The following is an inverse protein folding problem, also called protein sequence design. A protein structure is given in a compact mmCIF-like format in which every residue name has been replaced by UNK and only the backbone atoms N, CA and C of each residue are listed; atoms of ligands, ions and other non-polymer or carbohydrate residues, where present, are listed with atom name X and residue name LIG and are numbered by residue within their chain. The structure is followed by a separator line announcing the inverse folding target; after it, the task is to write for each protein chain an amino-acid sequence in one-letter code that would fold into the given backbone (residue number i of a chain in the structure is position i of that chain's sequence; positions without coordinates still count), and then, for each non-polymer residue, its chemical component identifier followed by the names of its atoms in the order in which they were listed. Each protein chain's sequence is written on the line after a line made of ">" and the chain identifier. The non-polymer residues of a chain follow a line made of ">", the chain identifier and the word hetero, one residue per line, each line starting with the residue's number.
data_IF_427740888081
#
_entry.id   IF_427740888081
#
_cell.length_a   1.000
_cell.length_b   1.000
_cell.length_c   1.000
_cell.angle_alpha   90.00
_cell.angle_beta   90.00
_cell.angle_gamma   90.00
#
_symmetry.space_group_name_H-M   'P 1'
#
loop_
_entity.id
_entity.type
_entity.pdbx_description
1 polymer ?
#
# COMPACT_ATOMS: atom_id res chain seq x y z
N UNK A 1 -11.02 -13.18 12.98
CA UNK A 1 -10.39 -14.66 12.37
C UNK A 1 -11.25 -15.55 11.63
N UNK A 2 -9.90 -15.55 10.62
CA UNK A 2 -9.95 -16.04 9.80
C UNK A 2 -10.52 -17.42 9.86
N UNK A 3 -11.80 -18.28 9.68
CA UNK A 3 -12.13 -19.37 9.27
C UNK A 3 -11.98 -20.46 8.20
N UNK A 4 -11.21 -21.56 8.70
CA UNK A 4 -10.57 -22.46 7.15
C UNK A 4 -11.60 -23.59 7.43
N UNK A 5 -12.19 -23.75 6.01
CA UNK A 5 -13.37 -25.36 6.48
C UNK A 5 -12.28 -26.20 4.60
N UNK A 6 -11.88 -27.41 6.03
CA UNK A 6 -11.63 -28.46 5.07
C UNK A 6 -12.95 -29.51 3.92
N UNK A 7 -13.15 -29.00 2.97
CA UNK A 7 -14.09 -29.41 1.97
C UNK A 7 -13.39 -30.51 0.91
N UNK A 8 -14.48 -31.73 0.97
CA UNK A 8 -13.88 -32.63 -0.60
C UNK A 8 -14.60 -32.13 -1.50
N UNK A 9 -13.74 -32.12 -2.66
CA UNK A 9 -14.06 -31.07 -3.75
C UNK A 9 -13.95 -32.42 -5.11
N UNK A 10 -14.49 -32.30 -5.96
CA UNK A 10 -14.57 -32.94 -7.23
C UNK A 10 -13.17 -32.17 -7.83
N UNK A 11 -12.28 -33.02 -8.66
CA UNK A 11 -11.34 -31.68 -9.21
C UNK A 11 -10.69 -32.41 -10.46
N UNK A 12 -10.24 -31.48 -11.43
CA UNK A 12 -9.67 -32.46 -12.62
C UNK A 12 -8.14 -32.53 -12.58
N UNK A 13 -7.93 -33.74 -12.98
CA UNK A 13 -6.70 -34.75 -12.82
C UNK A 13 -5.83 -33.43 -12.39
N UNK A 14 -5.35 -32.63 -13.22
CA UNK A 14 -4.28 -31.46 -13.63
C UNK A 14 -4.20 -30.67 -11.97
N UNK A 15 -5.53 -30.39 -11.41
CA UNK A 15 -5.37 -29.36 -10.34
C UNK A 15 -5.77 -30.13 -9.52
N UNK A 16 -5.86 -31.61 -9.08
CA UNK A 16 -5.76 -32.84 -8.19
C UNK A 16 -4.26 -32.50 -7.51
N UNK A 17 -3.22 -32.62 -9.10
CA UNK A 17 -1.52 -32.39 -8.84
C UNK A 17 -0.99 -31.16 -8.13
N UNK A 18 -1.61 -30.09 -8.10
CA UNK A 18 -1.18 -29.13 -7.68
C UNK A 18 -1.13 -28.50 -6.17
N UNK A 19 -0.19 -27.94 -5.77
CA UNK A 19 -0.18 -28.04 -4.05
C UNK A 19 -1.08 -26.30 -3.92
N UNK A 20 -1.18 -25.45 -4.74
CA UNK A 20 -1.46 -24.13 -4.68
C UNK A 20 -3.67 -24.08 -5.00
N UNK A 21 -3.51 -23.75 -3.84
CA UNK A 21 -5.27 -23.92 -3.83
C UNK A 21 -5.78 -22.84 -4.42
N UNK A 22 -5.29 -21.79 -5.05
CA UNK A 22 -5.75 -20.81 -6.07
C UNK A 22 -6.36 -21.00 -7.46
N UNK A 23 -5.52 -22.26 -7.68
CA UNK A 23 -5.33 -22.54 -9.35
C UNK A 23 -6.39 -23.86 -9.56
N UNK A 24 -7.05 -24.25 -8.55
CA UNK A 24 -7.37 -25.28 -8.24
C UNK A 24 -8.68 -25.02 -8.91
N UNK A 25 -9.26 -25.89 -10.33
CA UNK A 25 -10.47 -26.07 -11.33
C UNK A 25 -11.42 -27.40 -10.76
N UNK A 26 -12.79 -26.94 -10.42
CA UNK A 26 -13.71 -27.84 -10.82
C UNK A 26 -13.81 -28.88 -11.78
N UNK A 27 -13.97 -30.42 -11.58
CA UNK A 27 -14.62 -31.44 -12.30
C UNK A 27 -16.01 -31.55 -13.00
N UNK A 28 -16.35 -31.49 -13.93
CA UNK A 28 -17.70 -31.78 -14.24
C UNK A 28 -18.17 -33.35 -13.33
N UNK A 29 -18.99 -33.51 -12.82
CA UNK A 29 -19.57 -34.71 -12.07
C UNK A 29 -19.66 -35.85 -13.15
N UNK A 30 -19.38 -35.86 -14.74
CA UNK A 30 -19.68 -36.82 -15.51
C UNK A 30 -18.50 -37.01 -15.77
N UNK A 31 -17.14 -36.38 -15.68
CA UNK A 31 -15.88 -36.43 -16.40
C UNK A 31 -14.93 -37.34 -15.17
N UNK A 32 -13.72 -38.09 -15.39
CA UNK A 32 -13.30 -38.72 -14.69
C UNK A 32 -12.61 -37.39 -13.75
N UNK A 33 -12.64 -37.34 -12.82
CA UNK A 33 -11.71 -36.40 -11.96
C UNK A 33 -11.46 -37.08 -11.02
N UNK A 34 -10.76 -36.19 -9.73
CA UNK A 34 -10.35 -36.83 -8.65
C UNK A 34 -11.10 -35.86 -7.61
N UNK A 35 -11.75 -36.69 -6.33
CA UNK A 35 -12.02 -35.93 -5.15
C UNK A 35 -10.77 -35.87 -4.29
N UNK A 36 -10.50 -34.64 -3.99
CA UNK A 36 -9.20 -33.87 -3.42
C UNK A 36 -9.90 -33.25 -1.61
N UNK A 37 -9.14 -33.55 -1.02
CA UNK A 37 -9.80 -32.15 0.29
C UNK A 37 -9.03 -31.09 0.28
N UNK A 38 -9.42 -30.09 -0.34
CA UNK A 38 -8.98 -28.49 0.38
C UNK A 38 -9.43 -28.05 1.51
N UNK A 39 -8.24 -26.95 1.80
CA UNK A 39 -8.71 -26.04 3.15
C UNK A 39 -9.25 -24.62 2.37
N UNK A 40 -10.56 -24.29 2.16
CA UNK A 40 -11.12 -22.90 1.74
C UNK A 40 -11.76 -22.00 2.78
N UNK A 41 -11.27 -20.51 2.35
CA UNK A 41 -12.03 -19.76 4.11
C UNK A 41 -13.74 -19.72 3.58
N UNK A 42 -14.26 -19.76 4.41
CA UNK A 42 -15.59 -19.78 4.49
C UNK A 42 -16.52 -18.71 3.75
N UNK A 43 -15.85 -17.68 3.51
CA UNK A 43 -16.70 -16.64 2.47
C UNK A 43 -16.82 -17.56 1.75
N UNK A 44 -16.10 -18.30 0.84
CA UNK A 44 -16.26 -19.30 -0.39
C UNK A 44 -17.67 -19.67 -0.57
N UNK A 45 -18.04 -19.99 0.68
CA UNK A 45 -19.53 -21.24 1.05
C UNK A 45 -20.96 -20.71 0.20
N UNK A 46 -21.38 -21.03 -0.48
CA UNK A 46 -22.33 -20.62 -0.91
C UNK A 46 -23.57 -20.50 -0.45
N UNK A 47 -24.16 -22.32 -0.31
CA UNK A 47 -25.04 -22.51 -0.03
C UNK A 47 -25.11 -23.63 0.91
N UNK A 48 -25.61 -23.82 1.71
CA UNK A 48 -25.59 -25.27 2.78
C UNK A 48 -27.03 -26.02 2.40
N UNK A 49 -26.64 -27.43 2.28
CA UNK A 49 -27.70 -28.31 1.93
C UNK A 49 -27.78 -28.88 3.52
N UNK A 50 -29.32 -29.29 3.66
CA UNK A 50 -29.59 -30.27 5.21
C UNK A 50 -29.40 -31.28 4.87
N UNK A 51 -28.79 -31.97 3.46
CA UNK A 51 -28.70 -34.00 3.60
C UNK A 51 -27.34 -33.91 4.09
N UNK A 52 -27.19 -34.89 4.92
CA UNK A 52 -25.61 -35.22 5.46
C UNK A 52 -25.25 -36.61 4.81
N UNK A 53 -24.06 -36.54 4.07
CA UNK A 53 -23.40 -37.68 3.09
C UNK A 53 -22.62 -38.52 4.50
N UNK A 54 -22.70 -39.76 4.36
CA UNK A 54 -22.05 -40.46 5.21
C UNK A 54 -20.03 -40.12 4.97
N UNK A 55 -19.28 -40.02 5.57
CA UNK A 55 -17.87 -39.73 5.56
C UNK A 55 -16.76 -41.37 6.03
N UNK A 56 -16.30 -41.71 5.53
CA UNK A 56 -15.23 -42.73 5.98
C UNK A 56 -14.57 -41.93 7.18
N UNK A 57 -14.45 -42.75 8.01
CA UNK A 57 -13.12 -42.27 9.21
C UNK A 57 -11.38 -41.81 8.46
N UNK A 58 -11.35 -42.51 7.60
CA UNK A 58 -10.34 -42.43 7.00
C UNK A 58 -10.39 -42.11 5.17
N UNK A 59 -9.83 -40.66 4.80
CA UNK A 59 -10.33 -39.72 3.93
C UNK A 59 -8.74 -39.99 2.68
N UNK A 60 -7.64 -40.79 2.86
CA UNK A 60 -6.39 -41.13 2.68
C UNK A 60 -6.38 -42.15 1.56
N UNK A 61 -7.38 -42.93 1.48
CA UNK A 61 -7.51 -43.87 0.56
C UNK A 61 -9.07 -43.43 -0.95
N UNK A 62 -8.02 -43.56 -2.15
CA UNK A 62 -8.69 -43.11 -3.06
C UNK A 62 -10.07 -43.61 -3.16
N UNK A 63 -10.02 -45.22 -2.95
CA UNK A 63 -11.62 -45.11 -2.53
C UNK A 63 -12.60 -44.73 -1.68
N UNK A 64 -12.44 -44.68 -0.38
CA UNK A 64 -12.74 -43.99 0.44
C UNK A 64 -13.35 -42.68 -0.02
N UNK A 65 -12.95 -41.48 -0.85
CA UNK A 65 -13.13 -40.40 -1.35
C UNK A 65 -14.02 -41.12 -2.42
N UNK A 66 -13.56 -41.67 -3.15
CA UNK A 66 -14.51 -42.31 -4.53
C UNK A 66 -16.06 -42.59 -3.84
N UNK A 67 -16.14 -43.59 -2.91
CA UNK A 67 -17.55 -43.76 -2.44
C UNK A 67 -17.90 -42.65 -1.86
N UNK A 68 -17.70 -41.38 -1.36
CA UNK A 68 -18.70 -40.31 -1.41
C UNK A 68 -19.08 -39.73 -2.43
N UNK A 69 -17.97 -39.63 -3.29
CA UNK A 69 -18.45 -39.28 -4.96
C UNK A 69 -19.73 -39.83 -5.25
N UNK A 70 -19.90 -41.17 -5.03
CA UNK A 70 -20.92 -41.82 -5.60
C UNK A 70 -22.18 -41.62 -5.24
N UNK A 71 -21.62 -41.14 -3.47
CA UNK A 71 -23.26 -40.91 -2.24
C UNK A 71 -23.87 -39.50 -2.98
N UNK A 72 -22.70 -38.63 -3.59
CA UNK A 72 -23.34 -37.10 -4.24
C UNK A 72 -23.57 -37.48 -5.30
N UNK A 73 -23.50 -38.26 -6.32
CA UNK A 73 -23.89 -38.43 -7.72
C UNK A 73 -25.76 -39.05 -7.44
N UNK A 74 -25.56 -39.99 -6.35
CA UNK A 74 -26.55 -40.70 -6.31
C UNK A 74 -27.94 -39.62 -5.57
N UNK A 75 -27.24 -38.85 -4.72
CA UNK A 75 -27.95 -37.41 -4.30
C UNK A 75 -28.63 -36.63 -5.55
N UNK A 76 -27.72 -36.32 -6.00
CA UNK A 76 -28.02 -35.31 -7.30
C UNK A 76 -28.95 -36.23 -8.26
N UNK A 77 -28.90 -37.67 -8.43
CA UNK A 77 -29.96 -37.62 -9.53
C UNK A 77 -31.39 -38.23 -8.64
N UNK A 78 -31.32 -38.13 -7.40
CA UNK A 78 -32.58 -38.33 -6.59
C UNK A 78 -33.34 -36.94 -6.46
N UNK A 79 -32.69 -35.75 -6.54
CA UNK A 79 -32.91 -34.12 -6.73
C UNK A 79 -32.68 -33.80 -8.09
N UNK A 80 -33.50 -34.16 -9.39
CA UNK A 80 -33.24 -33.29 -10.44
C UNK A 80 -33.22 -31.69 -10.20
N UNK A 81 -34.46 -31.19 -9.71
CA UNK A 81 -35.10 -30.27 -9.78
C UNK A 81 -33.98 -29.23 -8.51
N UNK A 82 -32.93 -29.45 -7.90
CA UNK A 82 -31.76 -29.00 -6.72
C UNK A 82 -32.06 -29.59 -5.40
N UNK A 83 -30.93 -29.46 -4.45
CA UNK A 83 -30.84 -29.94 -3.47
C UNK A 83 -31.73 -29.07 -2.27
N UNK A 84 -32.00 -29.85 -1.10
CA UNK A 84 -33.21 -28.74 -0.36
C UNK A 84 -31.99 -28.14 0.45
N UNK A 85 -31.41 -26.69 0.38
CA UNK A 85 -31.04 -25.92 1.03
C UNK A 85 -31.69 -25.59 2.14
N UNK A 86 -30.86 -25.08 3.11
CA UNK A 86 -30.97 -24.75 4.81
C UNK A 86 -31.35 -23.06 4.20
N UNK A 87 -32.37 -22.78 5.61
CA UNK A 87 -33.58 -21.48 5.14
C UNK A 87 -32.30 -20.97 6.47
N UNK A 88 -31.89 -19.40 6.00
CA UNK A 88 -31.22 -19.00 7.23
C UNK A 88 -32.09 -18.09 8.19
N UNK A 89 -33.25 -18.49 8.45
CA UNK A 89 -34.09 -17.96 9.44
C UNK A 89 -34.08 -19.02 10.12
N UNK A 90 -34.77 -20.17 9.93
CA UNK A 90 -35.77 -20.94 9.91
C UNK A 90 -34.92 -22.54 10.66
N UNK A 91 -33.99 -22.62 9.87
CA UNK A 91 -32.99 -23.62 9.71
C UNK A 91 -31.64 -23.15 10.60
N UNK A 92 -31.20 -22.02 10.58
CA UNK A 92 -29.45 -21.43 10.74
C UNK A 92 -30.12 -20.67 12.21
N UNK A 93 -31.71 -20.10 12.40
CA UNK A 93 -31.50 -19.30 13.23
C UNK A 93 -30.84 -17.94 13.41
N UNK A 94 -30.83 -17.44 11.62
CA UNK A 94 -29.86 -15.87 11.97
C UNK A 94 -30.73 -14.53 12.41
N UNK A 95 -30.53 -14.57 13.36
CA UNK A 95 -31.51 -12.97 13.74
C UNK A 95 -31.53 -11.62 13.39
N UNK A 96 -30.33 -11.48 12.35
CA UNK A 96 -29.89 -10.08 11.58
C UNK A 96 -31.23 -9.35 11.11
N UNK A 97 -31.52 -8.35 11.37
CA UNK A 97 -32.23 -7.56 10.60
C UNK A 97 -32.19 -7.17 9.22
N UNK A 98 -30.40 -6.90 8.79
CA UNK A 98 -30.44 -6.86 7.77
C UNK A 98 -30.38 -8.13 7.15
N UNK A 99 -30.22 -9.56 7.31
CA UNK A 99 -30.68 -10.43 6.59
C UNK A 99 -31.92 -10.47 6.38
N UNK A 100 -32.71 -10.47 7.24
CA UNK A 100 -34.45 -10.31 7.07
C UNK A 100 -35.16 -9.63 6.29
N UNK A 101 -34.09 -8.42 5.87
CA UNK A 101 -34.40 -7.28 5.06
C UNK A 101 -33.94 -7.87 3.36
N UNK A 102 -32.56 -8.22 3.70
CA UNK A 102 -32.28 -8.57 2.16
C UNK A 102 -33.09 -9.68 1.67
N UNK A 103 -33.59 -10.75 2.13
CA UNK A 103 -34.55 -12.00 2.04
C UNK A 103 -35.79 -11.79 1.67
N UNK A 104 -36.01 -10.63 2.20
CA UNK A 104 -37.83 -10.31 1.95
C UNK A 104 -37.27 -9.31 0.46
N UNK A 105 -36.62 -8.81 0.42
CA UNK A 105 -36.46 -7.71 -0.85
C UNK A 105 -36.05 -8.87 -2.14
N UNK A 106 -35.43 -9.79 -2.20
CA UNK A 106 -35.00 -11.29 -2.57
C UNK A 106 -36.25 -11.74 -3.33
N UNK A 107 -37.26 -11.77 -2.45
CA UNK A 107 -38.62 -12.77 -2.43
C UNK A 107 -39.04 -11.38 -3.36
N UNK A 108 -39.38 -10.32 -2.79
CA UNK A 108 -40.20 -9.31 -4.12
C UNK A 108 -39.28 -9.47 -4.86
N UNK A 109 -38.33 -9.28 -5.31
CA UNK A 109 -37.90 -9.31 -7.12
C UNK A 109 -37.82 -10.41 -7.96
N UNK A 110 -38.14 -11.66 -7.03
CA UNK A 110 -38.29 -13.13 -7.74
C UNK A 110 -39.79 -13.16 -8.54
N UNK A 111 -40.90 -12.26 -7.11
CA UNK A 111 -42.20 -12.00 -7.90
C UNK A 111 -42.31 -11.34 -8.79
N UNK A 112 -41.85 -9.87 -8.85
CA UNK A 112 -41.58 -8.86 -9.87
C UNK A 112 -41.41 -9.96 -11.20
N UNK A 113 -39.61 -10.60 -10.87
CA UNK A 113 -39.34 -10.85 -12.41
C UNK A 113 -40.15 -12.23 -12.72
N UNK A 114 -40.99 -12.87 -12.02
CA UNK A 114 -42.10 -13.93 -12.52
C UNK A 114 -43.28 -13.49 -13.16
N UNK A 115 -43.66 -12.22 -12.64
CA UNK A 115 -44.69 -11.37 -13.13
C UNK A 115 -44.95 -10.90 -14.05
N UNK A 116 -43.17 -10.96 -14.15
CA UNK A 116 -42.75 -9.70 -15.88
C UNK A 116 -43.00 -10.11 -16.97
N UNK A 117 -43.66 -9.67 -17.79
CA UNK A 117 -44.34 -10.15 -19.25
C UNK A 117 -43.30 -10.46 -20.17
N UNK A 118 -42.24 -10.17 -19.81
CA UNK A 118 -40.92 -10.42 -20.83
C UNK A 118 -40.53 -11.78 -20.75
N UNK A 119 -40.80 -12.33 -19.00
CA UNK A 119 -40.18 -13.81 -18.37
C UNK A 119 -40.78 -14.85 -18.95
N UNK A 120 -41.57 -14.96 -19.55
CA UNK A 120 -42.38 -15.63 -20.48
C UNK A 120 -42.72 -15.75 -22.12
N UNK A 121 -41.59 -14.74 -22.57
CA UNK A 121 -41.40 -14.54 -23.89
C UNK A 121 -40.52 -15.79 -24.53
N UNK A 122 -40.78 -16.21 -25.57
CA UNK A 122 -39.77 -17.33 -25.92
C UNK A 122 -38.69 -16.71 -26.59
N UNK A 123 -38.68 -15.01 -27.19
CA UNK A 123 -36.83 -14.53 -27.27
C UNK A 123 -36.68 -13.93 -25.95
N UNK A 124 -37.02 -13.66 -25.26
CA UNK A 124 -36.30 -13.57 -24.09
C UNK A 124 -34.40 -13.78 -23.92
N UNK A 125 -33.73 -14.21 -24.27
CA UNK A 125 -32.87 -15.03 -24.43
C UNK A 125 -31.95 -14.03 -25.32
N UNK A 126 -32.90 -13.94 -26.53
CA UNK A 126 -31.93 -12.95 -27.92
C UNK A 126 -32.07 -11.77 -27.47
N UNK A 127 -33.48 -10.87 -26.64
CA UNK A 127 -33.49 -9.54 -26.93
C UNK A 127 -32.78 -9.29 -25.84
N UNK A 128 -32.63 -9.94 -24.73
CA UNK A 128 -31.42 -9.84 -23.57
C UNK A 128 -29.85 -9.61 -24.15
N UNK A 129 -29.27 -10.44 -24.65
CA UNK A 129 -28.42 -10.87 -25.46
C UNK A 129 -28.29 -9.36 -26.21
N UNK A 130 -29.17 -8.87 -26.98
CA UNK A 130 -28.98 -7.57 -27.59
C UNK A 130 -29.55 -6.37 -26.62
N UNK A 131 -30.06 -6.39 -25.83
CA UNK A 131 -29.51 -5.23 -24.76
C UNK A 131 -28.52 -5.36 -23.83
N UNK A 132 -28.14 -6.78 -23.66
CA UNK A 132 -26.60 -6.32 -22.84
C UNK A 132 -25.71 -6.07 -23.72
N UNK A 133 -25.25 -6.57 -25.15
CA UNK A 133 -24.63 -5.60 -25.79
C UNK A 133 -24.75 -4.28 -25.98
N UNK A 134 -25.73 -3.88 -26.13
CA UNK A 134 -26.24 -2.25 -26.08
C UNK A 134 -25.82 -1.44 -24.58
N UNK A 135 -25.99 -2.57 -23.99
CA UNK A 135 -25.10 -2.01 -22.37
C UNK A 135 -23.91 -1.61 -22.17
N UNK A 136 -23.42 -2.70 -22.94
CA UNK A 136 -22.03 -2.85 -22.80
C UNK A 136 -21.48 -1.44 -23.59
N UNK A 137 -21.93 -1.19 -24.73
CA UNK A 137 -21.44 0.31 -25.74
C UNK A 137 -21.53 1.38 -25.30
N UNK A 138 -22.74 1.42 -24.36
CA UNK A 138 -22.90 2.44 -23.50
C UNK A 138 -21.91 2.72 -22.84
N UNK A 139 -22.03 1.71 -21.63
CA UNK A 139 -20.76 1.87 -20.98
C UNK A 139 -19.34 2.09 -21.72
N UNK A 140 -18.87 1.35 -22.55
CA UNK A 140 -17.96 2.29 -23.70
C UNK A 140 -17.61 3.59 -23.65
N UNK A 141 -19.04 3.75 -24.55
CA UNK A 141 -18.91 5.38 -24.66
C UNK A 141 -18.64 6.48 -23.38
N UNK A 142 -19.28 6.35 -22.34
CA UNK A 142 -19.34 6.45 -21.10
C UNK A 142 -17.80 6.68 -20.15
N UNK A 143 -17.34 5.30 -20.56
CA UNK A 143 -16.04 5.37 -20.63
C UNK A 143 -15.04 6.18 -21.37
N UNK A 144 -15.28 6.04 -22.42
CA UNK A 144 -14.25 6.98 -23.70
C UNK A 144 -14.68 8.28 -23.64
N UNK A 145 -15.68 8.55 -22.94
CA UNK A 145 -16.26 9.85 -22.97
C UNK A 145 -15.36 10.69 -21.30
N UNK A 146 -15.28 10.10 -20.80
CA UNK A 146 -14.34 10.32 -19.61
C UNK A 146 -13.17 10.39 -19.46
N UNK A 147 -12.77 9.72 -20.47
CA UNK A 147 -11.24 9.52 -20.97
C UNK A 147 -10.95 10.81 -22.10
N UNK A 148 -11.50 11.24 -22.82
CA UNK A 148 -11.33 12.24 -23.57
C UNK A 148 -11.67 13.74 -22.92
N UNK A 149 -12.58 13.60 -21.72
CA UNK A 149 -12.34 14.45 -20.74
C UNK A 149 -11.11 14.85 -20.09
N UNK A 150 -10.25 13.69 -19.23
CA UNK A 150 -9.09 13.57 -18.52
C UNK A 150 -8.33 14.42 -19.68
N UNK A 151 -8.03 13.23 -20.59
CA UNK A 151 -6.96 14.32 -21.81
C UNK A 151 -7.07 15.73 -21.86
N UNK A 152 -8.70 15.80 -21.98
CA UNK A 152 -8.45 17.80 -22.72
C UNK A 152 -8.14 18.59 -21.13
N UNK A 153 -8.60 17.88 -20.07
CA UNK A 153 -8.25 18.65 -18.67
C UNK A 153 -6.81 19.11 -18.49
N UNK A 154 -6.58 19.88 -18.49
CA UNK A 154 -5.41 19.99 -18.05
C UNK A 154 -4.49 19.11 -16.31
N UNK A 155 -4.08 18.28 -17.10
CA UNK A 155 -4.66 17.00 -15.51
C UNK A 155 -3.99 17.98 -14.44
N UNK A 156 -3.02 18.50 -14.25
CA UNK A 156 -1.99 18.67 -12.83
C UNK A 156 -2.46 20.09 -12.68
N UNK A 157 -3.29 21.19 -13.16
CA UNK A 157 -4.00 22.14 -13.07
C UNK A 157 -4.65 22.23 -11.74
N UNK A 158 -4.96 21.20 -10.89
CA UNK A 158 -6.19 21.06 -9.86
C UNK A 158 -5.28 20.73 -8.63
N UNK A 159 -4.13 19.72 -9.34
CA UNK A 159 -2.98 19.77 -8.32
C UNK A 159 -2.32 20.62 -7.92
N UNK A 160 -1.74 21.78 -8.82
CA UNK A 160 -1.31 23.02 -8.77
C UNK A 160 -1.87 24.01 -7.69
N UNK A 161 -3.30 23.90 -7.17
CA UNK A 161 -3.93 24.76 -6.93
C UNK A 161 -3.90 24.11 -5.57
N UNK A 162 -4.02 23.11 -5.11
CA UNK A 162 -3.67 22.38 -3.88
C UNK A 162 -2.49 22.51 -3.24
N UNK A 163 -1.42 22.32 -4.00
CA UNK A 163 -0.06 22.61 -4.15
C UNK A 163 0.10 24.41 -3.21
N UNK A 164 -0.32 25.00 -3.97
CA UNK A 164 -0.46 26.66 -3.52
C UNK A 164 -0.92 27.07 -2.72
N UNK A 165 -2.39 25.90 -2.20
CA UNK A 165 -2.66 26.20 -0.59
C UNK A 165 -2.14 25.81 0.09
N UNK A 166 -1.25 25.02 -0.02
CA UNK A 166 -0.33 23.69 1.25
C UNK A 166 0.83 25.21 1.47
N UNK A 167 1.68 26.03 0.36
CA UNK A 167 2.19 26.53 0.21
C UNK A 167 1.99 28.43 1.01
N UNK A 168 0.80 28.39 0.53
CA UNK A 168 0.13 29.61 1.02
C UNK A 168 0.62 29.28 2.93
N UNK A 169 -0.25 28.26 3.27
CA UNK A 169 -0.71 28.07 4.85
C UNK A 169 0.86 27.69 5.52
N UNK A 170 1.51 27.40 5.26
CA UNK A 170 3.12 27.24 6.07
C UNK A 170 3.78 28.93 5.65
N UNK A 171 3.49 29.29 4.74
CA UNK A 171 4.21 30.96 4.62
C UNK A 171 5.47 30.96 3.70
N UNK A 172 5.41 29.83 2.53
CA UNK A 172 6.27 29.59 1.41
C UNK A 172 5.94 31.02 0.67
N UNK A 173 5.10 31.30 0.36
CA UNK A 173 4.44 32.33 -0.20
C UNK A 173 2.83 33.00 0.50
N UNK A 174 2.75 34.01 -0.30
CA UNK A 174 1.58 34.89 0.20
C UNK A 174 0.29 34.70 -0.44
N UNK A 175 -0.74 35.21 -0.48
CA UNK A 175 -2.41 34.94 -1.14
C UNK A 175 -2.04 35.67 -2.11
N UNK A 176 -1.24 36.56 -2.56
CA UNK A 176 -1.19 36.98 -3.99
C UNK A 176 0.17 36.17 -5.01
N UNK A 177 0.51 34.97 -4.09
CA UNK A 177 1.22 33.98 -5.20
C UNK A 177 2.65 34.56 -5.59
N UNK A 178 3.00 35.61 -4.43
CA UNK A 178 4.50 36.01 -4.48
C UNK A 178 5.36 35.31 -3.12
N UNK A 179 6.24 34.84 -3.70
CA UNK A 179 7.31 34.38 -2.79
C UNK A 179 7.77 34.66 -1.47
N UNK A 180 7.95 34.66 -0.46
CA UNK A 180 8.32 34.69 0.71
C UNK A 180 9.52 34.89 0.90
N UNK A 181 10.78 34.77 1.71
CA UNK A 181 11.77 34.10 2.67
C UNK A 181 12.09 32.90 2.76
N UNK A 182 10.83 32.23 3.64
CA UNK A 182 10.89 30.82 3.70
C UNK A 182 10.45 30.08 2.07
N UNK A 183 9.94 30.70 1.21
CA UNK A 183 9.74 30.33 0.08
C UNK A 183 11.57 30.39 -0.96
N UNK A 184 12.34 31.29 -0.90
CA UNK A 184 13.28 31.90 -1.08
C UNK A 184 14.54 30.41 -0.84
N UNK A 185 14.48 30.26 0.47
CA UNK A 185 15.38 29.77 1.48
C UNK A 185 15.25 27.86 0.72
N UNK A 186 13.46 27.50 0.72
CA UNK A 186 13.09 26.18 0.00
C UNK A 186 13.72 26.29 -1.12
N UNK A 187 13.89 27.02 -2.38
CA UNK A 187 14.39 27.10 -3.12
C UNK A 187 15.12 26.62 -3.29
N UNK A 188 16.15 26.38 -2.62
CA UNK A 188 17.99 26.14 -2.24
C UNK A 188 18.13 24.50 -2.23
N UNK A 189 17.04 24.28 -1.72
CA UNK A 189 17.21 22.74 -1.50
C UNK A 189 16.23 21.77 -2.40
N UNK A 190 16.82 20.81 -3.17
CA UNK A 190 16.69 20.13 -4.14
C UNK A 190 16.58 18.64 -3.67
N UNK A 191 17.74 18.04 -2.80
CA UNK A 191 18.31 17.02 -2.56
C UNK A 191 17.51 16.63 -1.13
N UNK A 192 16.42 15.83 -1.54
CA UNK A 192 15.39 15.27 -0.68
C UNK A 192 13.97 16.05 -0.05
N UNK A 193 13.30 16.29 0.90
CA UNK A 193 11.99 17.08 0.71
C UNK A 193 12.48 18.18 1.80
N UNK A 194 12.20 19.41 1.11
CA UNK A 194 12.31 20.66 0.50
C UNK A 194 11.36 21.81 1.80
N UNK A 195 10.39 21.05 2.07
CA UNK A 195 9.69 21.49 3.04
C UNK A 195 10.13 20.87 4.42
N UNK A 196 9.95 19.90 4.64
CA UNK A 196 10.40 19.52 6.01
C UNK A 196 11.31 20.03 6.72
N UNK A 197 12.75 19.55 5.83
CA UNK A 197 14.13 20.66 6.14
C UNK A 197 13.84 22.22 6.18
N UNK A 198 13.18 22.58 5.26
CA UNK A 198 12.89 23.96 5.63
C UNK A 198 11.99 24.30 6.86
N UNK A 199 11.35 23.71 7.18
CA UNK A 199 10.06 24.15 8.24
C UNK A 199 10.98 23.39 9.87
N UNK A 200 12.27 22.68 9.29
CA UNK A 200 12.83 22.41 10.92
C UNK A 200 14.14 23.75 10.83
N UNK A 201 14.18 24.08 9.96
CA UNK A 201 15.39 25.30 9.42
C UNK A 201 14.22 26.37 10.79
N UNK A 202 13.78 26.99 9.90
CA UNK A 202 12.91 28.21 10.77
C UNK A 202 11.92 27.80 11.74
N UNK A 203 11.85 26.60 12.54
CA UNK A 203 11.88 25.85 13.68
C UNK A 203 13.18 25.93 14.52
N UNK A 204 14.11 26.27 13.84
CA UNK A 204 15.31 26.45 14.77
C UNK A 204 16.29 24.87 15.18
N UNK A 205 15.43 23.53 14.64
CA UNK A 205 16.10 22.33 15.26
C UNK A 205 17.28 22.31 15.19
N UNK A 206 18.01 22.70 14.12
CA UNK A 206 19.43 22.58 13.87
C UNK A 206 20.56 23.43 14.75
N UNK A 207 19.79 24.73 15.74
CA UNK A 207 20.62 25.70 15.99
C UNK A 207 21.44 24.77 17.35
N UNK A 208 20.71 24.52 18.19
CA UNK A 208 20.65 23.36 19.64
C UNK A 208 21.81 21.92 19.29
N UNK A 209 21.38 21.40 17.72
CA UNK A 209 22.42 20.40 17.55
C UNK A 209 23.93 20.77 17.32
N UNK A 210 24.43 20.08 17.49
CA UNK A 210 26.29 19.70 17.37
C UNK A 210 26.42 19.34 15.74
N UNK A 211 27.24 19.40 15.03
CA UNK A 211 27.64 19.21 13.60
C UNK A 211 27.24 17.48 13.40
N UNK A 212 27.73 16.83 13.95
CA UNK A 212 27.55 15.45 13.78
C UNK A 212 26.28 15.19 13.81
N UNK A 213 25.21 15.76 15.23
CA UNK A 213 24.23 15.57 15.29
C UNK A 213 22.82 15.95 14.03
N UNK A 214 23.42 17.14 13.18
CA UNK A 214 22.61 17.88 12.39
C UNK A 214 23.25 16.51 10.97
N UNK A 215 24.36 16.18 10.80
CA UNK A 215 24.46 15.72 9.91
C UNK A 215 23.75 13.89 9.75
N UNK A 216 23.59 13.69 10.76
CA UNK A 216 22.94 12.54 11.14
C UNK A 216 21.62 12.53 10.84
N UNK A 217 20.94 13.41 11.50
CA UNK A 217 19.56 13.69 11.39
C UNK A 217 18.95 14.16 9.93
N UNK A 218 20.13 14.75 8.89
CA UNK A 218 19.98 14.75 7.82
C UNK A 218 19.92 13.45 6.42
N UNK A 219 20.63 12.77 7.09
CA UNK A 219 20.66 11.35 6.67
C UNK A 219 19.06 10.88 6.26
N UNK A 220 18.30 10.81 7.22
CA UNK A 220 16.71 10.61 6.99
C UNK A 220 16.27 11.15 5.52
N UNK A 221 16.74 12.40 5.07
CA UNK A 221 15.98 12.11 4.12
C UNK A 221 16.36 11.95 2.35
N UNK A 222 18.04 11.66 2.66
CA UNK A 222 18.48 10.95 1.66
C UNK A 222 18.80 9.57 1.86
N UNK A 223 18.15 8.54 2.99
CA UNK A 223 18.49 7.30 2.84
C UNK A 223 17.21 6.55 2.38
N UNK A 224 16.77 6.11 0.81
CA UNK A 224 15.87 5.49 0.57
C UNK A 224 16.05 3.96 0.72
N UNK A 225 16.69 3.54 1.19
CA UNK A 225 16.83 1.93 0.71
C UNK A 225 16.16 1.23 2.16
N UNK A 226 15.82 0.04 1.45
CA UNK A 226 15.07 -0.74 3.06
C UNK A 226 15.55 -1.53 3.92
N UNK A 227 15.75 -1.12 5.28
CA UNK A 227 16.68 -2.21 6.24
C UNK A 227 15.55 -2.86 7.22
N UNK A 228 16.17 -3.94 7.49
CA UNK A 228 15.06 -5.03 8.04
C UNK A 228 14.83 -4.83 9.19
N UNK A 229 15.94 -3.86 10.28
CA UNK A 229 15.11 -3.63 11.69
C UNK A 229 15.45 -2.38 11.81
N UNK A 230 14.86 -1.47 12.79
CA UNK A 230 15.41 -0.55 13.70
C UNK A 230 16.13 -0.20 14.21
N UNK A 231 17.58 0.81 14.06
CA UNK A 231 17.79 0.95 14.35
C UNK A 231 17.79 1.15 15.87
N UNK A 232 18.49 0.45 16.92
CA UNK A 232 18.92 1.11 18.34
C UNK A 232 19.73 2.83 18.67
N UNK A 233 18.79 3.59 18.38
CA UNK A 233 19.82 5.21 18.24
C UNK A 233 20.15 5.23 19.77
N UNK A 234 21.32 6.07 19.59
CA UNK A 234 21.18 6.63 20.51
C UNK A 234 20.61 7.79 21.41
N UNK A 235 20.55 7.89 22.70
CA UNK A 235 19.68 8.78 23.56
C UNK A 235 19.48 10.35 22.90
N UNK A 236 21.27 10.50 22.43
CA UNK A 236 20.89 12.33 22.15
C UNK A 236 20.37 11.93 20.63
N UNK A 237 20.20 10.88 19.66
CA UNK A 237 19.39 11.28 18.72
C UNK A 237 17.69 10.94 18.37
N UNK A 238 17.14 10.45 19.25
CA UNK A 238 16.07 10.14 18.98
C UNK A 238 15.25 11.29 19.61
N UNK A 239 15.68 12.91 20.01
CA UNK A 239 14.99 14.09 20.49
C UNK A 239 15.11 14.54 18.92
N UNK A 240 16.25 15.06 17.84
CA UNK A 240 16.34 15.36 17.08
C UNK A 240 15.33 14.26 16.01
N UNK A 241 15.39 13.40 15.88
CA UNK A 241 14.48 12.58 15.21
C UNK A 241 12.62 12.26 15.53
N UNK A 242 12.25 12.89 16.75
CA UNK A 242 11.40 12.82 17.26
C UNK A 242 10.67 14.19 16.58
N UNK A 243 11.23 14.94 16.39
CA UNK A 243 11.35 16.36 16.32
C UNK A 243 10.99 16.70 14.40
N UNK A 244 12.36 15.83 14.12
CA UNK A 244 11.65 15.59 12.30
C UNK A 244 10.10 14.80 12.22
N UNK A 245 9.54 13.70 12.71
CA UNK A 245 8.84 12.95 12.66
C UNK A 245 7.51 14.14 12.83
N UNK A 246 7.51 15.15 13.97
CA UNK A 246 6.46 15.96 14.20
C UNK A 246 6.17 17.05 13.32
N UNK A 247 7.35 17.56 12.47
CA UNK A 247 7.23 18.58 11.89
C UNK A 247 7.14 17.77 10.48
N UNK A 248 7.14 16.38 9.79
CA UNK A 248 6.89 15.60 8.64
C UNK A 248 5.21 15.26 8.84
N UNK A 249 4.75 15.17 10.13
CA UNK A 249 3.38 14.78 10.15
C UNK A 249 2.82 16.10 10.72
N UNK A 250 2.77 17.39 10.65
CA UNK A 250 2.52 18.55 10.53
C UNK A 250 2.42 18.99 9.00
N UNK A 251 3.20 19.03 8.32
CA UNK A 251 3.74 18.99 6.59
C UNK A 251 2.22 18.26 6.14
N UNK A 252 2.48 17.10 6.72
CA UNK A 252 1.35 16.29 5.82
C UNK A 252 -0.16 16.38 6.37
N UNK A 253 -0.37 16.79 7.44
CA UNK A 253 -1.62 17.40 7.96
C UNK A 253 -1.97 18.63 6.95
N UNK A 254 -1.23 19.39 6.75
CA UNK A 254 -2.03 20.54 5.86
C UNK A 254 -2.12 20.59 4.54
N UNK A 255 -1.23 19.39 3.58
CA UNK A 255 -1.21 18.72 2.40
C UNK A 255 -2.78 18.28 2.54
N UNK A 256 -3.17 16.99 3.42
CA UNK A 256 -4.61 16.23 3.92
C UNK A 256 -5.22 16.87 3.71
N UNK A 257 -5.40 17.91 4.51
CA UNK A 257 -6.34 19.32 4.37
C UNK A 257 -6.49 20.19 3.36
N UNK A 258 -5.46 20.09 2.95
CA UNK A 258 -5.44 21.30 1.08
C UNK A 258 -5.90 20.18 -0.05
N UNK A 259 -6.71 19.09 0.08
CA UNK A 259 -6.89 17.88 -0.60
C UNK A 259 -5.87 17.39 -1.44
N UNK A 260 -5.10 17.54 -0.89
CA UNK A 260 -3.88 16.33 -2.02
C UNK A 260 -3.62 14.83 -0.97
N UNK A 261 -4.10 13.52 -1.91
CA UNK A 261 -4.49 12.67 -1.77
C UNK A 261 -2.90 12.33 -1.53
N UNK A 262 -2.57 11.78 0.40
CA UNK A 262 -1.48 11.59 0.82
C UNK A 262 -1.90 10.79 1.84
N UNK A 263 -1.16 9.65 2.32
CA UNK A 263 -1.06 8.92 3.60
C UNK A 263 0.18 9.57 4.67
N UNK A 264 -0.58 10.10 5.76
CA UNK A 264 0.09 10.62 6.94
C UNK A 264 1.56 9.61 7.45
N UNK A 265 1.28 8.66 8.10
CA UNK A 265 2.34 7.70 8.34
C UNK A 265 3.19 7.36 7.02
N UNK A 266 2.76 7.04 6.08
CA UNK A 266 3.69 6.31 4.84
C UNK A 266 4.57 7.86 4.63
N UNK A 267 3.89 8.98 5.16
CA UNK A 267 4.79 10.10 4.59
C UNK A 267 6.69 10.30 5.85
N UNK A 268 5.81 10.27 6.67
CA UNK A 268 7.06 10.18 7.89
C UNK A 268 7.53 8.59 8.13
N UNK A 269 7.44 8.01 7.56
CA UNK A 269 7.84 6.38 7.35
C UNK A 269 9.02 6.58 5.83
N UNK A 270 8.58 7.80 5.02
CA UNK A 270 9.55 8.47 4.50
C UNK A 270 11.18 9.10 4.66
N UNK A 271 11.05 9.43 5.83
CA UNK A 271 12.22 9.86 6.39
C UNK A 271 12.85 8.48 7.49
N UNK A 272 13.70 7.91 6.80
CA UNK A 272 14.53 6.55 7.37
C UNK A 272 15.55 6.83 8.42
N UNK A 273 15.61 6.99 9.44
CA UNK A 273 16.69 6.62 10.41
C UNK A 273 17.82 5.87 10.46
N UNK A 274 17.76 4.93 9.33
CA UNK A 274 18.49 3.79 9.64
C UNK A 274 20.45 4.01 9.48
N UNK A 275 20.15 5.10 8.91
CA UNK A 275 21.76 5.97 8.74
C UNK A 275 22.62 6.99 9.85
N UNK A 276 21.63 6.95 11.01
CA UNK A 276 22.04 8.49 11.71
C UNK A 276 23.02 7.93 12.62
N UNK A 277 23.22 6.83 13.75
CA UNK A 277 24.14 6.61 13.97
C UNK A 277 25.55 6.40 13.31
N UNK A 278 25.31 5.96 12.24
CA UNK A 278 26.53 5.27 10.96
C UNK A 278 27.25 6.58 10.49
N UNK A 279 26.08 7.51 10.33
CA UNK A 279 26.71 9.02 9.56
C UNK A 279 27.52 9.63 11.41
N UNK A 280 26.80 10.25 12.41
CA UNK A 280 27.20 10.44 13.31
C UNK A 280 28.60 9.92 13.21
N UNK A 281 28.52 8.92 13.78
CA UNK A 281 30.41 7.78 13.89
C UNK A 281 31.18 8.20 12.87
N UNK A 282 30.79 8.61 11.57
CA UNK A 282 31.38 9.12 10.36
C UNK A 282 31.65 10.06 10.54
N UNK A 283 31.06 11.45 11.19
CA UNK A 283 31.54 12.80 11.38
C UNK A 283 32.44 12.78 12.26
N UNK A 284 32.43 12.09 12.80
CA UNK A 284 33.09 11.74 14.72
C UNK A 284 34.35 11.50 14.59
N UNK A 285 34.72 11.09 13.28
CA UNK A 285 36.07 10.12 12.61
C UNK A 285 36.19 9.23 12.61
N UNK A 286 35.12 8.01 13.00
CA UNK A 286 35.23 6.50 13.07
C UNK A 286 36.08 5.99 11.40
N UNK A 287 36.82 5.52 11.74
CA UNK A 287 37.05 4.32 10.37
C UNK A 287 36.42 3.54 9.49
N UNK A 288 36.01 3.78 8.03
CA UNK A 288 35.02 3.36 7.26
C UNK A 288 34.88 1.50 7.64
N UNK A 289 35.75 0.80 7.93
CA UNK A 289 35.45 -0.31 8.52
C UNK A 289 34.92 -0.39 9.78
N UNK A 290 34.89 0.27 10.43
CA UNK A 290 34.19 0.28 11.97
C UNK A 290 32.69 0.84 11.80
N UNK A 291 32.36 1.70 10.47
CA UNK A 291 30.78 2.25 10.53
C UNK A 291 30.11 0.90 9.75
N UNK A 292 31.21 0.25 8.75
CA UNK A 292 30.21 -0.98 8.75
C UNK A 292 30.00 -1.81 9.13
N UNK A 293 30.42 -2.16 10.33
CA UNK A 293 30.17 -3.13 11.73
C UNK A 293 28.63 -2.30 12.30
N UNK A 294 28.57 -1.59 12.11
CA UNK A 294 27.47 -1.14 13.13
C UNK A 294 25.67 -1.25 12.16
N UNK A 295 25.93 -1.63 10.77
CA UNK A 295 24.63 -1.82 10.44
C UNK A 295 24.83 -2.95 9.91
N UNK A 296 23.79 -3.72 9.39
CA UNK A 296 23.80 -4.46 8.03
C UNK A 296 23.66 -4.12 6.36
N UNK A 297 23.58 -2.64 6.29
CA UNK A 297 23.24 -2.09 5.24
C UNK A 297 24.43 -2.27 4.34
N UNK A 298 23.95 -2.72 2.99
CA UNK A 298 25.82 -2.52 2.48
C UNK A 298 26.62 -1.28 1.86
N UNK A 299 27.52 -1.83 2.00
CA UNK A 299 28.97 -0.67 1.79
C UNK A 299 28.77 0.20 1.06
N UNK A 300 28.04 -0.37 -0.41
CA UNK A 300 27.82 0.32 -1.37
C UNK A 300 26.69 1.86 -1.07
N UNK A 301 25.81 0.95 -0.37
CA UNK A 301 24.34 1.96 0.02
C UNK A 301 24.43 3.06 1.15
N UNK A 302 25.87 2.52 2.08
CA UNK A 302 26.36 3.52 2.88
C UNK A 302 27.11 4.93 1.75
N UNK A 303 27.84 4.92 1.29
CA UNK A 303 28.85 5.16 -0.14
C UNK A 303 27.78 6.50 -0.02
N UNK A 304 26.81 5.88 -0.97
CA UNK A 304 25.63 6.79 -1.78
C UNK A 304 25.29 7.16 -0.96
N UNK A 305 24.89 6.80 0.45
CA UNK A 305 24.20 8.10 1.29
C UNK A 305 24.95 8.82 1.79
N UNK A 306 25.51 8.48 2.10
CA UNK A 306 27.08 10.10 2.29
C UNK A 306 27.34 10.78 1.48
N UNK A 307 27.59 10.50 -0.09
CA UNK A 307 27.77 11.32 -0.95
C UNK A 307 26.25 12.07 -0.99
N UNK A 308 24.84 11.56 -0.79
CA UNK A 308 24.04 12.60 -1.58
C UNK A 308 23.68 13.40 -0.03
N UNK A 309 23.66 12.72 1.03
CA UNK A 309 24.18 13.52 2.26
C UNK A 309 24.92 14.78 1.99
N UNK A 310 26.56 14.95 1.40
CA UNK A 310 27.12 15.94 0.99
C UNK A 310 26.33 16.83 0.22
N UNK A 311 25.97 16.47 -0.66
CA UNK A 311 24.55 17.34 -1.76
C UNK A 311 23.93 18.59 -0.60
N UNK A 312 23.12 17.48 0.26
CA UNK A 312 22.42 18.05 0.79
C UNK A 312 23.07 18.79 1.86
N UNK A 313 23.67 19.09 2.57
CA UNK A 313 24.42 19.85 3.58
C UNK A 313 25.21 21.20 2.81
N UNK A 314 25.63 20.93 1.27
CA UNK A 314 25.73 22.29 0.72
C UNK A 314 24.53 22.73 0.32
N UNK A 315 23.90 22.63 -0.17
CA UNK A 315 22.15 23.09 -0.10
C UNK A 315 22.10 23.31 1.05
N UNK A 316 21.61 22.79 2.40
CA UNK A 316 21.44 23.72 3.87
C UNK A 316 22.54 24.92 3.80
N UNK A 317 24.11 24.85 3.61
CA UNK A 317 24.68 26.06 3.46
C UNK A 317 23.93 27.33 2.42
N UNK A 318 23.63 26.69 1.31
CA UNK A 318 22.81 28.02 0.64
C UNK A 318 21.83 28.57 1.55
N UNK A 319 21.06 27.37 1.85
CA UNK A 319 19.52 27.89 2.79
C UNK A 319 19.93 28.80 3.79
N UNK A 320 20.98 28.00 4.69
CA UNK A 320 21.60 28.66 6.11
C UNK A 320 21.65 30.79 5.32
N UNK A 321 22.68 31.02 4.64
CA UNK A 321 23.12 31.63 4.15
C UNK A 321 21.70 32.92 3.52
N UNK A 322 20.91 32.48 2.69
CA UNK A 322 19.95 33.22 2.34
C UNK A 322 18.98 33.51 3.46
N UNK A 323 18.97 32.64 4.80
CA UNK A 323 18.43 33.24 6.06
C UNK A 323 18.75 34.34 6.60
N UNK A 324 20.32 34.02 6.40
CA UNK A 324 21.46 35.57 7.06
C UNK A 324 21.70 34.56 8.08
N UNK A 325 21.83 33.56 8.03
CA UNK A 325 22.36 32.69 9.90
C UNK A 325 23.85 31.89 9.24
N UNK A 326 25.02 32.98 9.73
CA UNK A 326 26.26 32.59 9.92
C UNK A 326 26.69 31.45 10.69
N UNK A 327 26.21 30.99 12.12
CA UNK A 327 26.30 30.00 12.58
C UNK A 327 25.85 29.07 12.00
N UNK A 328 24.41 28.61 11.40
CA UNK A 328 24.49 27.62 10.76
C UNK A 328 25.00 27.32 9.50
N UNK A 329 25.16 28.26 8.64
CA UNK A 329 25.88 28.40 7.42
C UNK A 329 27.43 27.27 7.93
N UNK A 330 28.24 28.01 9.18
CA UNK A 330 29.32 27.38 9.58
C UNK A 330 29.11 26.00 9.95
N UNK A 331 27.83 25.84 10.56
CA UNK A 331 27.69 24.15 11.50
C UNK A 331 27.57 22.99 9.94
N UNK A 332 26.76 23.69 8.76
CA UNK A 332 26.67 22.92 7.67
C UNK A 332 27.86 22.83 6.50
N UNK A 333 28.63 23.50 6.98
CA UNK A 333 30.66 23.69 6.23
C UNK A 333 31.06 22.42 6.83
N UNK A 334 31.36 22.73 8.36
CA UNK A 334 31.63 22.32 8.99
C UNK A 334 31.47 20.39 8.90
N UNK A 335 30.02 20.29 8.88
CA UNK A 335 29.60 19.12 8.55
C UNK A 335 30.35 18.33 6.99
N UNK A 336 29.89 19.05 6.20
CA UNK A 336 30.38 19.11 4.85
C UNK A 336 32.04 18.66 4.82
N UNK A 337 32.70 19.34 5.54
CA UNK A 337 34.18 18.94 5.64
C UNK A 337 34.54 17.52 6.33
N UNK A 338 33.71 17.17 7.53
CA UNK A 338 34.03 16.35 7.81
C UNK A 338 33.45 14.61 7.13
N UNK A 339 32.72 14.87 6.96
CA UNK A 339 32.05 14.16 5.77
C UNK A 339 32.69 14.03 4.67
N UNK A 340 33.41 14.48 4.42
CA UNK A 340 34.46 14.56 2.93
C UNK A 340 35.87 13.69 3.33
N UNK A 341 36.19 12.52 3.35
CA UNK A 341 37.31 11.81 3.40
C UNK A 341 37.38 10.28 2.98
N UNK A 342 38.28 9.88 2.92
CA UNK A 342 38.83 8.53 3.02
C UNK A 342 38.05 7.82 1.66
N UNK A 343 37.84 6.87 1.93
CA UNK A 343 37.24 5.56 0.00
C UNK A 343 35.85 6.11 -0.26
N UNK A 344 35.00 6.66 0.34
CA UNK A 344 33.56 7.47 0.23
C UNK A 344 33.47 8.34 -0.84
N UNK A 345 34.61 9.29 -0.78
CA UNK A 345 34.93 10.35 -2.13
C UNK A 345 35.99 9.80 -3.03
N UNK A 346 36.78 8.90 -2.97
CA UNK A 346 37.65 8.43 -4.12
C UNK A 346 37.47 8.66 -5.15
N UNK A 347 38.09 9.62 -6.33
CA UNK A 347 37.37 9.64 -7.80
C UNK A 347 37.69 8.12 -8.41
N UNK A 348 36.59 8.05 -9.31
CA UNK A 348 36.61 6.66 -10.46
C UNK A 348 37.59 6.50 -11.02
N UNK A 349 38.55 5.35 -11.09
CA UNK A 349 39.58 5.47 -11.99
C UNK A 349 39.98 5.81 -13.30
N UNK A 350 38.15 5.79 -14.13
CA UNK A 350 37.70 6.16 -15.36
C UNK A 350 37.54 7.89 -14.61
N UNK A 351 38.21 8.98 -14.72
CA UNK A 351 37.78 10.08 -15.13
C UNK A 351 37.71 11.15 -16.50
#
# INVERSE_FOLDING_TARGET
>A
PIYIIDVLAHLTPESAAQKLTAEIQPCSYVERGEMKVIPIQHTLIRDISAIRVYLPDDLRPKEARLSVLRSVIDIKRRHPSGLPLLDPIKDLDIKSNDMISCIKQYATLQTRLNEYPLAKNFQLKYLYEQYERKANIENQVIEAKNELKKAQSLLQIGDLKRYKRVLRRLGYCNSADVIDLKGRVACEIDTGDELVTTELLFNGVFNDLTVSQACALLSCFVFQEKANEMPKLSQDLSGPLRLLQETARRVARVSIESKIEMDEERYVDGFKPFMMDVVKAWVDGQSFANICKMTTIFEGSIVRCIRRLEELLRQMCCAAKAIGNSELEAKFTEGTQKIKRDIVFAASLYL
#
